data_IF_188471408145
#
_entry.id   IF_188471408145
#
_cell.length_a   1.000
_cell.length_b   1.000
_cell.length_c   1.000
_cell.angle_alpha   90.00
_cell.angle_beta   90.00
_cell.angle_gamma   90.00
#
_symmetry.space_group_name_H-M   'P 1'
#
loop_
_entity.id
_entity.type
_entity.pdbx_description
1 polymer ?
#
# COMPACT_ATOMS: atom_id res chain seq x y z
N UNK A 1 -1.03 -0.05 5.60
CA UNK A 1 -0.79 1.11 6.50
C UNK A 1 -0.73 1.10 8.07
N UNK A 2 0.47 1.86 8.36
CA UNK A 2 0.03 1.55 10.11
C UNK A 2 -0.35 3.19 10.90
N UNK A 3 -1.39 2.71 11.78
CA UNK A 3 -1.31 3.94 12.91
C UNK A 3 -1.08 4.03 14.25
N UNK A 4 -0.38 5.30 14.52
CA UNK A 4 0.24 4.95 16.06
C UNK A 4 -0.82 6.00 16.65
N UNK A 5 -1.69 5.87 17.82
CA UNK A 5 -2.33 6.75 18.66
C UNK A 5 -2.32 6.70 20.24
N UNK A 6 -1.61 8.13 20.63
CA UNK A 6 -1.75 7.83 22.41
C UNK A 6 -2.89 7.87 22.82
N UNK A 7 -3.83 6.62 23.00
CA UNK A 7 -5.37 6.45 23.98
C UNK A 7 -4.77 6.12 25.33
N UNK A 8 -5.67 7.91 25.98
CA UNK A 8 -5.36 7.57 27.40
C UNK A 8 -6.33 6.98 27.56
N UNK A 9 -6.12 5.44 28.86
CA UNK A 9 -6.93 4.64 29.58
C UNK A 9 -7.17 3.29 28.97
N UNK A 10 -5.74 2.40 28.33
CA UNK A 10 -6.50 1.07 28.05
C UNK A 10 -5.29 0.12 28.59
N UNK A 11 -5.66 -0.62 29.28
CA UNK A 11 -4.85 -1.80 29.85
C UNK A 11 -4.99 -3.29 29.13
N UNK A 12 -4.24 -3.26 28.50
CA UNK A 12 -3.83 -4.93 28.07
C UNK A 12 -3.71 -6.02 28.73
N UNK A 13 -3.54 -6.93 29.40
CA UNK A 13 -3.30 -8.10 29.77
C UNK A 13 -2.68 -9.30 29.00
N UNK A 14 -1.52 -9.87 29.74
CA UNK A 14 -1.08 -11.35 29.35
C UNK A 14 -1.11 -12.55 29.03
N UNK A 15 -1.59 -12.87 28.49
CA UNK A 15 -1.66 -14.59 28.53
C UNK A 15 -1.83 -15.10 26.94
N UNK A 16 -0.62 -15.97 26.81
CA UNK A 16 -0.66 -16.61 25.65
C UNK A 16 1.28 -16.26 24.66
N UNK A 17 2.31 -16.33 25.60
CA UNK A 17 3.16 -17.05 25.03
C UNK A 17 3.88 -18.62 25.46
N UNK A 18 3.75 -19.23 24.14
CA UNK A 18 4.16 -20.96 24.51
C UNK A 18 3.45 -21.44 23.05
N UNK A 19 3.85 -21.60 21.81
CA UNK A 19 3.93 -22.54 20.95
C UNK A 19 4.55 -22.22 19.36
N UNK A 20 5.53 -22.28 18.81
CA UNK A 20 6.04 -22.17 17.94
C UNK A 20 5.69 -23.17 16.47
N UNK A 21 5.14 -22.21 15.92
CA UNK A 21 4.70 -23.43 14.56
C UNK A 21 4.49 -21.85 13.40
N UNK A 22 5.91 -21.53 12.82
CA UNK A 22 5.40 -20.75 11.14
C UNK A 22 4.69 -21.32 10.86
N UNK A 23 3.78 -20.25 10.32
CA UNK A 23 2.97 -20.99 8.95
C UNK A 23 2.93 -19.31 8.24
N UNK A 24 3.71 -19.50 7.59
CA UNK A 24 4.17 -18.06 6.46
C UNK A 24 3.05 -18.22 5.59
N UNK A 25 1.60 -17.42 5.75
CA UNK A 25 0.71 -18.02 4.66
C UNK A 25 -0.23 -16.25 5.31
N UNK A 26 -0.74 -15.61 3.97
CA UNK A 26 -1.38 -14.31 4.44
C UNK A 26 -2.79 -14.70 5.46
N UNK A 27 -2.86 -14.30 6.18
CA UNK A 27 -3.80 -13.71 7.07
C UNK A 27 -3.68 -12.52 7.80
N UNK A 28 -4.08 -11.51 7.32
CA UNK A 28 -4.90 -10.13 7.82
C UNK A 28 -5.98 -10.73 8.95
N UNK A 29 -5.91 -11.27 10.00
CA UNK A 29 -6.29 -11.23 11.39
C UNK A 29 -5.67 -12.20 11.99
N UNK A 30 -5.37 -11.87 13.37
CA UNK A 30 -6.53 -12.00 14.37
C UNK A 30 -5.62 -11.82 15.87
N UNK A 31 -5.91 -11.33 17.28
CA UNK A 31 -6.07 -12.40 18.62
C UNK A 31 -6.37 -10.94 19.00
N UNK A 32 -7.53 -11.49 19.55
CA UNK A 32 -8.58 -12.41 20.15
C UNK A 32 -8.15 -13.23 21.55
N UNK A 33 -8.49 -13.10 22.39
CA UNK A 33 -9.29 -13.74 23.30
C UNK A 33 -10.43 -14.75 23.23
N UNK A 34 -10.59 -15.54 24.43
CA UNK A 34 -11.14 -15.72 25.79
C UNK A 34 -11.00 -16.41 26.89
N UNK A 35 -11.20 -16.67 28.22
CA UNK A 35 -11.89 -17.07 28.83
C UNK A 35 -12.37 -17.01 30.51
N UNK A 36 -13.96 -16.39 30.80
CA UNK A 36 -13.84 -16.65 32.13
C UNK A 36 -14.11 -17.63 33.28
N UNK A 37 -13.68 -18.03 34.00
CA UNK A 37 -14.25 -18.21 35.49
C UNK A 37 -13.86 -17.19 36.53
N UNK A 38 -15.03 -17.38 37.34
CA UNK A 38 -15.19 -15.91 39.08
C UNK A 38 -14.17 -16.28 39.76
N UNK A 39 -13.99 -15.14 40.79
CA UNK A 39 -13.40 -15.09 41.83
C UNK A 39 -13.51 -13.93 42.48
N UNK A 40 -14.01 -13.67 43.24
CA UNK A 40 -13.83 -12.34 44.33
C UNK A 40 -12.15 -12.27 44.94
N UNK A 41 -11.84 -11.09 44.99
CA UNK A 41 -10.98 -11.20 46.24
C UNK A 41 -10.23 -8.89 45.67
N UNK A 42 -10.18 -8.19 46.70
CA UNK A 42 -9.77 -6.71 47.21
C UNK A 42 -8.11 -7.32 47.20
N UNK A 43 -7.37 -6.29 46.56
CA UNK A 43 -6.51 -5.78 47.54
C UNK A 43 -4.81 -5.57 46.52
N UNK A 44 -4.44 -4.35 46.18
CA UNK A 44 -2.99 -4.32 46.07
C UNK A 44 -2.11 -4.18 44.70
N UNK A 45 -1.49 -2.82 44.40
CA UNK A 45 -0.46 -3.15 43.31
C UNK A 45 0.74 -3.68 43.97
N UNK A 46 1.99 -4.20 43.26
CA UNK A 46 2.31 -3.89 41.95
C UNK A 46 2.96 -4.78 40.59
N UNK A 47 2.81 -3.37 39.94
CA UNK A 47 3.68 -4.07 38.18
C UNK A 47 3.48 -5.02 37.29
N UNK A 48 3.80 -4.21 35.91
CA UNK A 48 4.40 -4.46 34.85
C UNK A 48 4.00 -3.75 33.81
N UNK A 49 4.83 -3.57 32.82
CA UNK A 49 4.49 -3.03 31.58
C UNK A 49 4.83 -3.92 30.53
N UNK A 50 3.96 -4.21 29.61
CA UNK A 50 4.56 -4.26 28.15
C UNK A 50 3.76 -3.90 26.80
N UNK A 51 4.22 -3.56 25.73
CA UNK A 51 3.77 -3.42 24.79
C UNK A 51 3.91 -4.17 23.95
N UNK A 52 2.84 -3.44 22.92
CA UNK A 52 2.68 -5.29 21.61
C UNK A 52 2.83 -4.49 20.13
N UNK A 53 3.88 -4.64 19.66
CA UNK A 53 4.00 -4.28 17.96
C UNK A 53 4.02 -5.15 17.66
N UNK A 54 3.51 -6.13 16.55
CA UNK A 54 3.18 -6.75 15.63
C UNK A 54 3.43 -6.90 14.19
N UNK A 55 4.51 -6.50 13.60
CA UNK A 55 4.80 -6.57 12.07
C UNK A 55 5.14 -7.62 11.13
N UNK A 56 4.10 -7.96 10.08
CA UNK A 56 4.45 -8.95 9.30
C UNK A 56 5.45 -9.03 8.57
N UNK A 57 6.31 -10.70 8.68
CA UNK A 57 7.61 -10.78 8.23
C UNK A 57 8.85 -11.26 9.25
N UNK A 58 9.58 -12.32 9.16
CA UNK A 58 10.39 -12.98 10.36
C UNK A 58 11.63 -11.92 10.91
N UNK A 59 11.20 -10.80 11.79
CA UNK A 59 12.07 -9.82 12.28
C UNK A 59 12.11 -9.70 13.56
N UNK A 60 12.94 -9.82 14.44
CA UNK A 60 12.70 -10.12 16.06
C UNK A 60 13.14 -8.46 16.24
N UNK A 61 11.73 -8.46 16.78
CA UNK A 61 11.65 -7.09 17.31
C UNK A 61 11.87 -7.11 18.66
N UNK A 62 11.71 -8.48 19.73
CA UNK A 62 11.97 -8.17 20.69
C UNK A 62 13.11 -7.63 21.22
N UNK A 63 14.46 -7.67 20.39
CA UNK A 63 15.86 -7.18 20.61
C UNK A 63 16.02 -5.33 21.29
N UNK A 64 15.44 -4.81 20.01
CA UNK A 64 15.52 -3.58 19.71
C UNK A 64 14.85 -2.14 20.76
N UNK A 65 13.80 -2.97 21.81
CA UNK A 65 13.01 -1.41 22.10
C UNK A 65 13.43 -1.86 23.56
N UNK A 66 14.79 -0.69 23.97
CA UNK A 66 15.46 -0.17 25.41
C UNK A 66 14.68 0.82 26.10
N UNK A 67 14.41 0.60 27.11
CA UNK A 67 13.97 1.42 28.47
C UNK A 67 12.79 2.00 28.36
N UNK A 68 12.50 1.68 29.43
CA UNK A 68 11.55 2.34 30.67
C UNK A 68 10.91 3.45 30.08
N UNK A 69 9.52 3.15 29.71
CA UNK A 69 7.89 3.93 29.83
C UNK A 69 8.05 4.08 31.54
N UNK A 70 7.52 5.35 31.70
CA UNK A 70 7.12 5.58 32.92
C UNK A 70 5.25 5.56 33.08
N UNK A 71 5.22 5.59 34.06
CA UNK A 71 3.23 4.55 34.45
C UNK A 71 2.72 5.68 33.86
N UNK A 72 1.65 4.79 33.41
CA UNK A 72 0.77 5.69 32.57
C UNK A 72 0.46 5.66 31.05
N UNK A 73 0.69 5.58 30.64
CA UNK A 73 1.18 5.42 29.09
C UNK A 73 1.02 4.02 28.04
N UNK A 74 -0.54 4.26 27.32
CA UNK A 74 -0.35 3.06 26.43
C UNK A 74 -0.47 3.68 24.91
N UNK A 75 0.55 3.09 23.75
CA UNK A 75 0.12 2.84 22.76
C UNK A 75 -0.47 2.05 22.38
N UNK A 76 -1.44 2.35 21.36
CA UNK A 76 -2.03 1.52 20.19
C UNK A 76 -1.50 2.04 19.19
N UNK A 77 -0.84 0.56 18.46
CA UNK A 77 -0.35 0.65 17.22
C UNK A 77 -1.44 -0.45 16.65
N UNK A 78 -2.22 0.01 15.08
CA UNK A 78 -3.23 -0.28 13.96
C UNK A 78 -2.42 -0.21 13.00
N UNK A 79 -2.37 -1.84 12.80
CA UNK A 79 -2.15 -2.49 11.29
C UNK A 79 -3.69 -2.35 10.41
N UNK A 80 -3.94 -1.56 9.59
CA UNK A 80 -4.93 -1.71 8.67
C UNK A 80 -4.48 -1.73 7.58
N UNK A 81 -4.65 -3.19 6.76
CA UNK A 81 -4.22 -3.85 6.10
C UNK A 81 -5.79 -4.00 5.44
N UNK A 82 -6.43 -3.70 4.31
CA UNK A 82 -8.12 -3.45 3.67
C UNK A 82 -7.82 -5.11 2.96
N UNK A 83 -7.60 -6.17 3.27
CA UNK A 83 -7.75 -7.43 2.16
C UNK A 83 -9.12 -7.99 1.81
N UNK A 84 -10.24 -7.12 1.23
CA UNK A 84 -11.03 -7.80 0.91
C UNK A 84 -11.35 -9.03 0.09
N UNK A 85 -11.33 -9.97 0.67
CA UNK A 85 -11.85 -11.44 -0.11
C UNK A 85 -12.70 -11.34 -0.84
N UNK A 86 -12.63 -11.46 -2.56
CA UNK A 86 -13.12 -11.68 -3.46
C UNK A 86 -14.20 -12.85 -3.61
N UNK A 87 -15.63 -12.99 -2.72
CA UNK A 87 -16.50 -13.66 -3.53
C UNK A 87 -17.46 -12.92 -4.26
N UNK A 88 -16.88 -12.59 -5.81
CA UNK A 88 -17.86 -12.36 -6.86
C UNK A 88 -18.13 -11.11 -7.25
N UNK A 89 -17.96 -11.19 -8.34
CA UNK A 89 -17.97 -10.02 -9.58
C UNK A 89 -17.08 -8.78 -9.70
N UNK A 90 -16.38 -8.51 -10.67
CA UNK A 90 -15.77 -7.62 -11.11
C UNK A 90 -16.15 -5.71 -10.44
N UNK A 91 -14.62 -5.44 -10.65
CA UNK A 91 -14.49 -3.95 -10.98
C UNK A 91 -14.29 -3.52 -9.70
N UNK A 92 -12.95 -3.10 -8.94
CA UNK A 92 -12.75 -1.55 -7.92
C UNK A 92 -11.29 -1.97 -8.05
N UNK A 93 -10.78 -0.47 -8.84
CA UNK A 93 -9.34 -0.17 -8.89
C UNK A 93 -9.06 0.74 -7.59
N UNK A 94 -8.21 1.54 -6.66
CA UNK A 94 -7.75 2.77 -6.29
C UNK A 94 -8.51 2.47 -4.60
N UNK A 95 -7.63 1.66 -4.01
CA UNK A 95 -7.30 1.75 -2.35
C UNK A 95 -6.62 2.55 -1.59
N UNK A 96 -5.48 3.20 -2.67
CA UNK A 96 -4.36 4.00 -2.12
C UNK A 96 -4.58 5.20 -2.44
N UNK A 97 -5.52 5.88 -2.84
CA UNK A 97 -5.85 7.16 -2.98
C UNK A 97 -6.74 8.06 -2.09
N UNK A 98 -7.56 6.40 -1.17
CA UNK A 98 -8.40 6.96 -0.48
C UNK A 98 -8.15 8.08 0.68
N UNK A 99 -6.63 7.34 1.66
CA UNK A 99 -6.39 8.22 2.74
C UNK A 99 -5.46 9.58 2.54
N UNK A 100 -4.97 10.43 1.44
CA UNK A 100 -5.05 11.42 1.06
C UNK A 100 -5.97 12.83 0.80
N UNK A 101 -6.93 11.87 0.31
CA UNK A 101 -8.21 12.85 0.00
C UNK A 101 -9.63 13.11 0.36
N UNK A 102 -10.04 11.59 1.23
CA UNK A 102 -10.91 11.81 1.71
C UNK A 102 -11.51 12.21 2.96
N UNK A 103 -10.38 12.50 4.16
CA UNK A 103 -10.44 12.98 5.33
C UNK A 103 -11.08 14.52 5.29
N UNK A 104 -11.96 14.74 4.50
CA UNK A 104 -12.59 16.29 4.38
C UNK A 104 -13.49 17.24 3.52
N UNK A 105 -14.24 15.57 2.80
CA UNK A 105 -15.31 16.31 1.67
C UNK A 105 -16.79 16.13 1.43
N UNK A 106 -17.73 16.95 2.28
CA UNK A 106 -19.11 16.16 2.13
C UNK A 106 -19.34 17.28 0.59
N UNK A 107 -18.41 17.97 -0.02
CA UNK A 107 -19.09 18.66 -1.40
C UNK A 107 -18.28 17.95 -2.34
N UNK A 108 -17.26 17.30 -2.38
CA UNK A 108 -16.31 16.27 -3.04
C UNK A 108 -17.31 14.60 -3.52
N UNK A 109 -18.49 15.42 -2.78
CA UNK A 109 -18.76 13.45 -2.97
C UNK A 109 -20.47 13.76 -4.23
N UNK A 110 -20.99 14.86 -4.11
CA UNK A 110 -21.50 15.41 -5.14
C UNK A 110 -20.45 15.29 -6.77
N UNK A 111 -19.41 15.62 -6.40
CA UNK A 111 -18.75 16.16 -7.62
C UNK A 111 -18.20 14.73 -8.07
N UNK A 112 -17.83 13.64 -7.33
CA UNK A 112 -17.63 12.13 -7.76
C UNK A 112 -18.68 11.12 -7.73
N UNK A 113 -20.26 11.81 -7.29
CA UNK A 113 -21.49 11.45 -7.91
C UNK A 113 -21.82 11.57 -9.83
N UNK A 114 -21.14 13.03 -9.86
CA UNK A 114 -21.33 13.51 -10.82
C UNK A 114 -20.24 12.96 -11.97
N UNK A 115 -19.14 12.33 -11.59
CA UNK A 115 -18.17 12.24 -12.24
C UNK A 115 -18.16 10.81 -12.62
N UNK A 116 -19.28 10.20 -11.99
CA UNK A 116 -19.15 8.56 -12.15
C UNK A 116 -17.84 7.65 -11.62
N UNK A 117 -17.14 8.52 -10.41
CA UNK A 117 -15.99 7.72 -10.13
C UNK A 117 -16.73 7.09 -8.84
N UNK A 118 -16.26 5.37 -8.83
CA UNK A 118 -16.79 4.24 -7.82
C UNK A 118 -16.74 4.51 -6.62
N UNK A 119 -15.54 5.51 -5.94
CA UNK A 119 -14.72 5.58 -4.71
C UNK A 119 -16.27 6.17 -3.76
N UNK A 120 -17.42 5.98 -3.66
CA UNK A 120 -17.93 6.70 -3.10
C UNK A 120 -18.98 5.10 -1.81
N UNK A 121 -18.67 3.76 -2.37
CA UNK A 121 -19.02 2.92 -1.64
C UNK A 121 -17.97 1.91 -0.45
N UNK A 122 -16.69 2.04 -0.86
CA UNK A 122 -15.65 1.40 0.33
C UNK A 122 -15.95 1.52 1.74
N UNK A 123 -16.13 2.94 2.16
CA UNK A 123 -16.71 3.30 3.88
C UNK A 123 -17.89 2.62 4.24
N UNK A 124 -18.67 2.42 3.25
CA UNK A 124 -19.67 1.98 3.32
C UNK A 124 -19.90 0.11 3.81
N UNK A 125 -18.98 -0.44 3.11
CA UNK A 125 -18.33 -1.75 3.33
C UNK A 125 -17.34 -1.77 4.14
N UNK A 126 -16.26 -1.14 4.32
CA UNK A 126 -15.14 -1.39 4.76
C UNK A 126 -15.60 -0.88 6.22
N UNK A 127 -16.14 0.48 6.86
CA UNK A 127 -15.83 0.77 7.89
C UNK A 127 -16.25 0.14 8.80
N UNK A 128 -18.07 -0.49 8.77
CA UNK A 128 -18.45 -1.38 9.09
C UNK A 128 -17.88 -2.42 10.51
N UNK A 129 -17.32 -3.19 9.04
CA UNK A 129 -16.16 -4.17 9.28
C UNK A 129 -15.29 -4.15 9.91
N UNK A 130 -14.65 -2.99 10.02
CA UNK A 130 -13.26 -2.20 11.24
C UNK A 130 -14.09 -1.68 12.29
N UNK A 131 -14.84 -1.29 12.71
CA UNK A 131 -15.99 -0.50 13.62
C UNK A 131 -16.13 -1.80 14.77
N UNK A 132 -16.74 -2.87 14.18
CA UNK A 132 -16.93 -3.96 15.15
C UNK A 132 -15.44 -4.35 15.57
N UNK A 133 -14.28 -4.50 14.94
CA UNK A 133 -13.27 -4.61 15.66
C UNK A 133 -12.92 -3.31 16.45
N UNK A 134 -13.11 -2.37 15.97
CA UNK A 134 -12.39 -1.33 16.98
C UNK A 134 -13.60 -1.33 18.46
N UNK A 135 -14.88 -1.56 18.30
CA UNK A 135 -16.09 -1.59 19.48
C UNK A 135 -15.18 -2.57 20.38
N UNK A 136 -15.15 -4.18 20.38
CA UNK A 136 -14.50 -5.17 20.27
C UNK A 136 -13.05 -4.50 21.03
N UNK A 137 -11.90 -3.88 20.89
CA UNK A 137 -10.44 -4.10 21.30
C UNK A 137 -9.90 -2.72 21.88
N UNK A 138 -11.07 -1.09 21.24
CA UNK A 138 -10.56 0.35 21.79
C UNK A 138 -11.84 0.72 22.75
N UNK A 139 -13.45 -0.09 22.74
CA UNK A 139 -14.41 0.60 23.32
C UNK A 139 -15.33 1.20 22.20
N UNK A 140 -16.72 1.12 22.88
CA UNK A 140 -17.85 1.22 21.94
C UNK A 140 -17.70 2.89 21.39
N UNK A 141 -17.01 3.61 21.88
CA UNK A 141 -17.08 4.84 21.52
C UNK A 141 -15.85 5.35 20.80
N UNK A 142 -15.02 3.94 19.92
CA UNK A 142 -14.26 4.23 19.25
C UNK A 142 -14.25 3.67 17.86
N UNK A 143 -14.37 4.24 16.70
CA UNK A 143 -14.61 3.62 15.56
C UNK A 143 -13.57 3.85 14.39
N UNK A 144 -13.47 3.13 13.36
CA UNK A 144 -12.01 3.10 12.25
C UNK A 144 -11.79 4.86 11.94
N UNK A 145 -13.03 5.67 11.69
CA UNK A 145 -12.64 7.19 11.50
C UNK A 145 -12.41 7.97 12.38
N UNK A 146 -12.34 8.07 13.07
CA UNK A 146 -12.07 8.64 14.78
C UNK A 146 -10.42 8.19 14.77
N UNK A 147 -10.07 6.84 14.62
CA UNK A 147 -8.95 6.28 14.87
C UNK A 147 -8.03 7.11 13.55
N UNK A 148 -8.36 7.34 12.21
CA UNK A 148 -7.76 7.95 11.17
C UNK A 148 -7.91 9.30 11.94
N UNK A 149 -8.82 10.24 11.72
CA UNK A 149 -8.53 11.26 12.37
C UNK A 149 -7.65 12.02 13.22
N UNK A 150 -7.36 10.94 14.31
CA UNK A 150 -6.74 11.25 15.48
C UNK A 150 -5.83 10.92 15.98
N UNK A 151 -5.08 9.82 14.28
CA UNK A 151 -3.40 9.46 14.59
C UNK A 151 -2.51 10.44 14.48
N UNK A 152 -1.89 10.11 15.41
CA UNK A 152 -0.83 11.06 16.14
C UNK A 152 0.40 10.81 15.04
N UNK A 153 0.63 9.58 14.37
CA UNK A 153 1.61 9.43 13.22
C UNK A 153 0.89 8.30 12.67
N UNK A 154 1.31 8.59 11.16
CA UNK A 154 0.85 7.72 9.83
C UNK A 154 2.19 6.88 9.40
N UNK A 155 2.55 5.83 9.58
CA UNK A 155 3.61 5.05 9.12
C UNK A 155 2.88 4.15 8.18
N UNK A 156 2.91 5.27 6.97
CA UNK A 156 3.14 4.80 5.15
C UNK A 156 3.95 3.77 5.27
N UNK A 157 3.12 2.19 4.23
CA UNK A 157 4.11 1.46 3.71
C UNK A 157 4.27 1.79 2.51
N UNK A 158 4.90 2.83 2.57
CA UNK A 158 5.56 3.48 0.81
C UNK A 158 6.57 4.43 1.31
N UNK A 159 7.02 4.84 -0.09
CA UNK A 159 8.26 6.09 0.14
C UNK A 159 8.54 6.19 -1.23
N UNK A 160 8.94 7.49 -1.65
CA UNK A 160 9.10 8.32 -2.60
C UNK A 160 10.25 7.93 -4.00
N UNK A 161 11.12 6.55 -3.87
CA UNK A 161 11.51 6.08 -4.69
C UNK A 161 10.49 4.85 -5.36
N UNK A 162 9.72 4.59 -4.87
CA UNK A 162 8.31 4.37 -5.59
C UNK A 162 7.37 4.91 -5.97
N UNK A 163 6.68 6.07 -4.96
CA UNK A 163 5.23 6.54 -5.07
C UNK A 163 6.06 7.72 -5.88
N UNK A 164 5.22 8.84 -6.43
CA UNK A 164 5.17 9.84 -7.00
C UNK A 164 5.05 11.13 -5.76
N UNK A 165 6.10 11.88 -6.05
CA UNK A 165 6.13 13.10 -5.03
C UNK A 165 4.97 13.83 -4.63
N UNK A 166 4.59 13.94 -3.79
CA UNK A 166 3.15 14.68 -3.31
C UNK A 166 3.48 15.73 -1.53
N UNK A 167 3.11 16.97 -1.52
CA UNK A 167 3.31 17.14 -0.40
C UNK A 167 2.61 16.37 0.95
N UNK A 168 3.30 16.32 2.32
CA UNK A 168 2.39 15.39 3.22
C UNK A 168 2.66 16.19 4.70
N UNK A 169 2.18 15.98 5.58
CA UNK A 169 1.89 16.38 6.69
C UNK A 169 3.39 16.05 7.89
N UNK A 170 3.85 16.93 8.25
CA UNK A 170 4.86 16.47 9.56
C UNK A 170 4.38 15.03 10.21
N UNK A 171 3.35 14.71 10.63
CA UNK A 171 3.09 13.73 10.91
C UNK A 171 3.29 12.32 10.17
N UNK A 172 3.34 12.26 8.91
CA UNK A 172 3.23 11.00 7.67
C UNK A 172 4.56 10.64 7.75
N UNK A 173 4.82 9.73 8.03
CA UNK A 173 6.53 9.06 8.29
C UNK A 173 6.64 7.65 6.74
N UNK A 174 7.37 7.66 6.01
CA UNK A 174 7.46 7.27 4.84
C UNK A 174 8.21 5.78 5.76
N UNK A 175 7.89 4.39 6.00
CA UNK A 175 8.56 3.27 6.41
C UNK A 175 8.30 2.34 4.90
N UNK A 176 8.45 2.71 3.47
CA UNK A 176 8.59 1.69 2.36
C UNK A 176 9.27 0.66 2.21
N UNK A 177 9.28 -0.52 2.22
CA UNK A 177 10.27 -1.37 1.82
C UNK A 177 10.91 -2.23 3.46
N UNK A 178 10.36 -1.61 4.17
CA UNK A 178 9.94 -2.21 5.73
C UNK A 178 10.63 -3.68 5.89
N UNK A 179 10.08 -4.56 5.11
CA UNK A 179 9.54 -6.46 4.88
C UNK A 179 10.76 -6.73 4.31
N UNK A 180 11.66 -5.73 3.28
CA UNK A 180 12.53 -6.31 2.56
C UNK A 180 14.18 -6.39 3.58
N UNK A 181 14.54 -8.03 2.97
CA UNK A 181 16.05 -8.22 3.70
C UNK A 181 17.02 -8.38 3.18
N UNK A 182 18.50 -8.18 3.29
CA UNK A 182 19.57 -9.18 2.50
C UNK A 182 18.95 -10.68 2.25
N UNK A 183 19.67 -11.46 0.79
CA UNK A 183 19.05 -12.38 0.90
C UNK A 183 19.72 -13.09 1.46
N UNK A 184 19.20 -14.53 1.89
CA UNK A 184 19.82 -15.67 2.53
C UNK A 184 20.21 -16.94 1.79
N UNK A 185 21.49 -17.42 1.74
CA UNK A 185 21.32 -18.55 1.49
C UNK A 185 20.25 -19.31 0.70
N UNK A 186 20.12 -20.18 -0.18
CA UNK A 186 18.82 -21.15 -1.07
C UNK A 186 19.29 -21.99 -0.46
N UNK A 187 18.24 -23.02 -0.28
CA UNK A 187 18.17 -24.18 0.26
C UNK A 187 18.75 -25.01 -1.28
N UNK A 188 19.33 -26.11 -0.70
CA UNK A 188 20.21 -26.95 -1.57
C UNK A 188 19.04 -27.23 -2.81
N UNK A 189 18.00 -27.67 -2.58
CA UNK A 189 16.71 -27.97 -4.22
C UNK A 189 16.95 -26.61 -4.65
N UNK A 190 16.61 -25.62 -4.20
CA UNK A 190 16.21 -24.06 -4.96
C UNK A 190 18.03 -23.63 -5.49
N UNK A 191 19.01 -23.98 -4.98
CA UNK A 191 20.43 -23.72 -5.57
C UNK A 191 20.82 -24.32 -6.41
N UNK A 192 20.52 -25.54 -6.55
CA UNK A 192 20.93 -26.74 -7.59
C UNK A 192 20.41 -26.24 -8.82
N UNK A 193 18.69 -26.04 -8.35
CA UNK A 193 17.74 -25.77 -9.46
C UNK A 193 17.86 -24.09 -10.44
N UNK A 194 18.89 -23.13 -9.68
CA UNK A 194 19.40 -22.06 -10.08
C UNK A 194 20.78 -22.46 -10.44
N UNK A 195 21.64 -23.24 -10.14
CA UNK A 195 23.21 -23.22 -10.87
C UNK A 195 22.79 -23.59 -12.50
N UNK A 196 21.83 -24.28 -12.48
CA UNK A 196 21.60 -25.41 -13.46
C UNK A 196 21.35 -24.20 -15.19
N UNK A 197 20.96 -23.38 -14.45
CA UNK A 197 20.34 -21.95 -15.66
C UNK A 197 21.64 -21.79 -16.23
N UNK A 198 22.80 -22.08 -15.85
CA UNK A 198 24.02 -21.63 -16.64
C UNK A 198 24.36 -20.17 -16.83
N UNK A 199 24.35 -19.49 -18.05
CA UNK A 199 24.86 -17.97 -18.05
C UNK A 199 22.86 -17.61 -18.20
N UNK A 200 22.18 -18.63 -18.83
CA UNK A 200 20.62 -17.71 -19.08
C UNK A 200 20.28 -16.83 -17.61
N UNK A 201 20.29 -17.68 -16.22
CA UNK A 201 20.19 -17.47 -15.22
C UNK A 201 18.85 -17.37 -15.26
N UNK A 202 18.12 -16.88 -14.10
CA UNK A 202 16.71 -17.76 -13.46
C UNK A 202 15.71 -16.52 -13.61
N UNK A 203 14.15 -16.90 -13.67
CA UNK A 203 13.31 -15.81 -13.79
C UNK A 203 12.53 -16.19 -12.70
N UNK A 204 12.12 -15.55 -11.85
CA UNK A 204 11.13 -15.81 -11.00
C UNK A 204 9.80 -15.25 -11.04
N UNK A 205 8.56 -16.37 -10.46
CA UNK A 205 7.07 -16.00 -10.95
C UNK A 205 6.36 -15.94 -9.48
N UNK A 206 5.51 -15.09 -9.53
CA UNK A 206 5.10 -15.28 -8.12
C UNK A 206 3.52 -14.07 -8.22
N UNK A 207 2.02 -14.59 -8.20
CA UNK A 207 1.25 -13.63 -8.05
C UNK A 207 0.38 -13.05 -7.03
N UNK A 208 1.59 -13.40 -5.83
CA UNK A 208 1.14 -13.07 -4.07
C UNK A 208 0.25 -14.46 -3.43
N UNK A 209 -0.09 -14.00 -2.38
CA UNK A 209 -0.81 -15.24 -1.13
C UNK A 209 -1.86 -15.46 -1.96
N UNK A 210 -2.99 -14.79 -2.33
CA UNK A 210 -3.97 -14.27 -2.70
C UNK A 210 -4.61 -14.67 -3.98
N UNK A 211 -3.70 -14.92 -4.99
CA UNK A 211 -3.94 -15.91 -6.08
C UNK A 211 -3.21 -17.24 -5.79
N UNK A 212 -3.37 -18.15 -5.61
CA UNK A 212 -2.97 -19.44 -5.81
C UNK A 212 -2.95 -20.34 -7.02
N UNK A 213 -3.93 -19.93 -8.12
CA UNK A 213 -3.70 -20.53 -9.37
C UNK A 213 -4.74 -19.66 -10.24
N UNK A 214 -4.39 -19.63 -11.87
CA UNK A 214 -5.32 -19.21 -12.41
C UNK A 214 -6.12 -20.09 -13.26
N UNK A 215 -7.22 -19.42 -13.92
CA UNK A 215 -8.15 -21.22 -14.74
C UNK A 215 -7.01 -21.31 -15.44
N UNK A 216 -7.27 -22.94 -15.65
CA UNK A 216 -6.06 -23.85 -16.61
C UNK A 216 -5.71 -23.09 -17.84
N UNK A 217 -6.71 -22.38 -18.65
CA UNK A 217 -6.72 -21.72 -20.15
C UNK A 217 -5.00 -20.57 -20.11
N UNK A 218 -5.22 -19.97 -19.19
CA UNK A 218 -4.22 -18.60 -18.57
C UNK A 218 -3.01 -19.56 -18.63
N UNK A 219 -3.17 -20.26 -17.20
CA UNK A 219 -2.03 -20.82 -16.56
C UNK A 219 -1.36 -21.92 -17.92
N UNK A 220 -1.81 -22.54 -19.03
CA UNK A 220 -1.34 -23.10 -19.93
C UNK A 220 -0.12 -22.04 -21.01
N UNK A 221 -0.82 -20.71 -20.95
CA UNK A 221 -0.26 -20.17 -22.16
C UNK A 221 0.89 -19.39 -21.35
N UNK A 222 0.90 -19.17 -20.18
CA UNK A 222 1.59 -19.19 -19.62
C UNK A 222 2.90 -20.19 -19.47
N UNK A 223 2.60 -21.51 -19.26
CA UNK A 223 3.47 -22.46 -19.44
C UNK A 223 4.25 -22.61 -20.84
N UNK A 224 3.42 -22.42 -21.65
CA UNK A 224 3.84 -22.46 -23.04
C UNK A 224 5.06 -21.03 -23.59
N UNK A 225 4.57 -20.03 -22.81
CA UNK A 225 6.08 -19.26 -22.90
C UNK A 225 6.95 -19.37 -22.32
N UNK A 226 7.03 -19.98 -21.16
CA UNK A 226 7.81 -20.03 -19.85
C UNK A 226 8.86 -21.36 -20.96
N UNK A 227 8.08 -22.66 -21.57
CA UNK A 227 8.66 -23.76 -22.24
C UNK A 227 9.70 -23.54 -23.44
N UNK A 228 9.28 -21.69 -23.95
CA UNK A 228 10.26 -21.33 -25.09
C UNK A 228 11.37 -20.18 -24.65
N UNK A 229 11.44 -19.86 -22.87
CA UNK A 229 12.33 -19.11 -23.07
C UNK A 229 13.43 -20.28 -22.07
N UNK A 230 15.07 -19.50 -22.24
CA UNK A 230 15.81 -20.34 -21.88
C UNK A 230 16.46 -20.32 -20.38
N UNK A 231 15.96 -19.39 -20.14
CA UNK A 231 15.87 -19.04 -18.63
C UNK A 231 15.18 -20.68 -17.79
N UNK A 232 15.56 -20.85 -16.74
CA UNK A 232 15.12 -21.30 -15.49
C UNK A 232 14.31 -20.84 -15.24
N UNK A 233 12.92 -21.52 -14.82
CA UNK A 233 11.62 -20.43 -14.07
C UNK A 233 11.38 -21.26 -12.85
N UNK A 234 11.15 -20.15 -11.97
CA UNK A 234 10.65 -20.78 -10.83
C UNK A 234 9.46 -19.71 -10.72
N UNK A 235 8.22 -20.70 -9.82
CA UNK A 235 6.99 -20.42 -10.13
C UNK A 235 5.97 -20.67 -9.17
N UNK A 236 5.80 -19.84 -8.04
CA UNK A 236 5.22 -20.47 -7.07
C UNK A 236 3.59 -20.55 -7.59
N UNK A 237 3.13 -21.46 -7.50
CA UNK A 237 1.81 -22.19 -7.77
C UNK A 237 1.44 -22.87 -7.08
N UNK A 238 0.07 -22.90 -6.74
CA UNK A 238 -0.96 -23.82 -6.05
C UNK A 238 -2.02 -24.43 -6.45
N UNK A 239 -2.08 -25.07 -7.60
CA UNK A 239 -3.06 -25.45 -8.40
C UNK A 239 -2.70 -26.74 -9.71
N UNK A 240 -3.49 -26.97 -10.31
CA UNK A 240 -3.32 -28.18 -10.85
C UNK A 240 -2.35 -27.86 -12.53
N UNK A 241 -1.60 -28.46 -12.46
CA UNK A 241 -0.06 -28.68 -12.80
C UNK A 241 -0.54 -28.48 -14.44
N UNK A 242 0.19 -27.50 -15.28
CA UNK A 242 -0.48 -27.35 -16.53
C UNK A 242 0.37 -28.38 -17.46
N UNK A 243 -0.36 -29.33 -18.50
CA UNK A 243 0.37 -30.47 -19.30
C UNK A 243 0.81 -29.96 -20.04
N UNK A 244 1.63 -28.78 -20.51
CA UNK A 244 2.61 -28.08 -21.57
C UNK A 244 3.51 -27.62 -20.42
N UNK A 245 3.93 -28.00 -19.37
CA UNK A 245 4.78 -27.51 -18.39
C UNK A 245 6.28 -27.65 -19.23
N UNK A 246 7.05 -26.88 -19.37
CA UNK A 246 8.47 -26.50 -19.87
C UNK A 246 9.29 -27.56 -18.79
N UNK A 247 10.62 -28.77 -19.25
CA UNK A 247 11.16 -28.64 -18.14
C UNK A 247 12.34 -28.01 -17.19
N UNK A 248 12.30 -26.29 -18.07
CA UNK A 248 12.85 -25.50 -17.41
C UNK A 248 12.23 -24.80 -16.07
N UNK A 249 11.16 -25.30 -15.96
CA UNK A 249 9.90 -25.04 -14.78
C UNK A 249 9.99 -25.25 -14.01
N UNK A 250 10.22 -24.76 -12.66
CA UNK A 250 9.91 -25.24 -11.51
C UNK A 250 8.98 -25.19 -10.53
N UNK A 251 7.48 -25.76 -10.42
CA UNK A 251 6.60 -24.91 -9.57
C UNK A 251 6.68 -25.64 -8.62
N UNK A 252 6.49 -24.66 -7.73
CA UNK A 252 6.31 -24.94 -5.87
C UNK A 252 5.55 -24.25 -5.53
N UNK A 253 4.87 -24.56 -4.36
CA UNK A 253 3.70 -23.90 -3.37
C UNK A 253 4.24 -22.60 -2.73
N UNK A 254 5.30 -22.90 -2.20
CA UNK A 254 5.56 -21.88 -1.75
C UNK A 254 7.55 -21.58 -1.96
N UNK A 255 7.79 -20.51 -2.23
CA UNK A 255 9.52 -20.19 -2.73
C UNK A 255 9.72 -19.31 -1.87
N UNK A 256 11.24 -19.17 -1.50
CA UNK A 256 11.89 -17.87 -0.89
C UNK A 256 11.78 -16.65 -1.76
N UNK A 257 11.45 -16.12 -1.74
CA UNK A 257 11.01 -14.95 -2.52
C UNK A 257 11.79 -13.92 -2.87
N UNK A 258 12.08 -13.52 -1.51
CA UNK A 258 12.86 -12.47 -1.42
C UNK A 258 14.69 -13.21 -1.11
N UNK A 259 15.47 -13.94 -0.95
CA UNK A 259 16.19 -14.64 -1.28
C UNK A 259 16.17 -15.08 -2.76
N UNK A 260 15.17 -15.84 -3.60
CA UNK A 260 15.21 -15.94 -4.65
C UNK A 260 15.10 -14.41 -5.86
N UNK A 261 15.11 -13.64 -4.88
CA UNK A 261 15.49 -12.27 -6.00
C UNK A 261 16.25 -10.91 -5.76
N UNK A 262 16.97 -11.42 -4.38
CA UNK A 262 18.37 -11.37 -4.06
C UNK A 262 19.89 -12.14 -4.29
N UNK A 263 19.16 -13.44 -5.38
CA UNK A 263 20.41 -14.22 -6.13
C UNK A 263 20.81 -13.63 -7.25
N UNK A 264 22.24 -13.50 -7.44
CA UNK A 264 23.14 -12.63 -8.97
C UNK A 264 22.76 -13.69 -10.04
N UNK A 265 21.59 -14.39 -10.37
CA UNK A 265 21.69 -15.12 -11.42
C UNK A 265 19.83 -14.66 -11.72
N UNK A 266 19.26 -13.77 -11.01
CA UNK A 266 17.80 -13.26 -11.19
C UNK A 266 17.87 -12.63 -12.27
N UNK A 267 17.20 -12.57 -12.97
CA UNK A 267 17.13 -11.78 -14.59
C UNK A 267 16.02 -10.79 -14.37
N UNK A 268 14.67 -11.40 -13.77
CA UNK A 268 13.64 -10.57 -13.72
C UNK A 268 12.85 -11.17 -13.14
N UNK A 269 11.40 -10.65 -12.35
CA UNK A 269 10.37 -10.63 -11.72
C UNK A 269 9.26 -10.69 -12.30
N UNK A 270 8.34 -12.19 -12.60
CA UNK A 270 6.95 -11.58 -13.08
C UNK A 270 5.89 -11.68 -11.94
N UNK A 271 5.16 -10.39 -11.65
CA UNK A 271 4.38 -10.34 -10.63
C UNK A 271 3.32 -9.75 -11.26
N UNK A 272 2.19 -9.92 -9.90
CA UNK A 272 0.93 -9.22 -9.87
C UNK A 272 1.00 -8.06 -9.85
N UNK A 273 2.06 -7.53 -9.06
CA UNK A 273 2.48 -6.31 -8.79
C UNK A 273 1.81 -5.66 -7.13
N UNK A 274 1.43 -6.45 -6.58
CA UNK A 274 1.38 -6.44 -5.13
C UNK A 274 2.51 -5.92 -4.39
N UNK A 275 1.89 -4.50 -3.50
CA UNK A 275 3.37 -3.59 -2.81
C UNK A 275 4.25 -4.26 -1.94
N UNK A 276 4.38 -5.33 -1.42
CA UNK A 276 5.14 -6.25 -0.89
C UNK A 276 6.40 -6.58 -1.94
N UNK A 277 6.37 -7.47 -3.27
CA UNK A 277 6.69 -8.08 -4.04
C UNK A 277 7.16 -7.17 -4.68
N UNK A 278 6.65 -6.11 -5.15
CA UNK A 278 7.25 -4.97 -5.76
C UNK A 278 8.40 -4.07 -5.07
N UNK A 279 8.19 -4.12 -3.61
CA UNK A 279 9.34 -3.70 -2.74
C UNK A 279 10.63 -4.46 -2.79
N UNK A 280 10.62 -5.89 -2.87
CA UNK A 280 11.48 -7.22 -2.81
C UNK A 280 12.57 -6.71 -3.66
N UNK A 281 11.66 -6.58 -5.07
CA UNK A 281 11.88 -6.20 -6.84
C UNK A 281 12.89 -4.95 -6.56
N UNK A 282 12.46 -3.76 -6.20
CA UNK A 282 13.22 -2.51 -5.94
C UNK A 282 14.65 -2.87 -5.10
N UNK A 283 14.42 -3.20 -3.39
CA UNK A 283 15.26 -3.85 -3.05
C UNK A 283 16.45 -4.36 -3.68
N UNK A 284 16.24 -5.70 -4.21
CA UNK A 284 17.36 -6.40 -5.04
C UNK A 284 17.57 -6.08 -6.63
N UNK A 285 17.01 -4.77 -7.08
CA UNK A 285 17.32 -4.20 -8.47
C UNK A 285 16.61 -5.20 -9.51
N UNK A 286 15.88 -5.83 -9.35
CA UNK A 286 15.28 -7.11 -10.22
C UNK A 286 13.77 -6.69 -11.06
N UNK A 287 14.42 -6.24 -12.71
CA UNK A 287 13.28 -5.74 -13.39
C UNK A 287 11.92 -6.27 -13.68
N UNK A 288 10.54 -5.63 -13.13
CA UNK A 288 9.55 -6.52 -13.74
C UNK A 288 8.64 -6.82 -14.74
N UNK A 289 8.28 -8.30 -14.93
CA UNK A 289 7.05 -8.06 -16.16
C UNK A 289 5.87 -7.76 -15.12
N UNK A 290 4.97 -6.75 -15.19
CA UNK A 290 3.71 -6.66 -14.61
C UNK A 290 2.84 -7.72 -15.05
N UNK A 291 1.63 -8.50 -14.64
CA UNK A 291 0.46 -9.01 -14.55
C UNK A 291 -0.63 -8.21 -13.66
N UNK A 292 -0.83 -7.71 -13.15
CA UNK A 292 -1.84 -7.14 -12.38
C UNK A 292 -3.34 -7.55 -12.65
N UNK A 293 -4.18 -7.72 -10.97
CA UNK A 293 -5.00 -8.41 -11.12
C UNK A 293 -6.32 -7.72 -10.77
N UNK A 294 -5.87 -6.88 -9.47
CA UNK A 294 -6.93 -6.66 -8.95
C UNK A 294 -5.83 -5.69 -8.03
N UNK A 295 -7.24 -4.55 -7.43
CA UNK A 295 -7.17 -3.84 -6.52
C UNK A 295 -5.97 -2.44 -7.03
N UNK A 296 -5.07 -1.99 -5.98
CA UNK A 296 -3.30 -1.46 -5.98
C UNK A 296 -2.65 -1.90 -7.24
N UNK A 297 -2.42 -3.44 -7.28
CA UNK A 297 -1.81 -3.42 -8.67
C UNK A 297 -1.34 -2.99 -9.74
N UNK A 298 -2.55 -2.45 -10.03
CA UNK A 298 -2.40 -1.81 -11.53
C UNK A 298 -1.71 -0.66 -11.78
N UNK A 299 -2.11 0.43 -10.30
CA UNK A 299 -1.21 1.91 -10.05
C UNK A 299 0.37 1.24 -9.81
N UNK A 300 0.25 0.13 -8.64
CA UNK A 300 1.74 0.37 -8.62
C UNK A 300 2.59 -0.45 -9.56
N UNK A 301 2.12 -1.23 -10.84
CA UNK A 301 3.16 -1.67 -12.03
C UNK A 301 3.18 -0.22 -13.26
N UNK A 302 2.03 0.56 -12.76
CA UNK A 302 2.18 1.72 -13.80
C UNK A 302 3.58 2.57 -13.05
N UNK A 303 3.59 2.90 -11.64
CA UNK A 303 4.68 3.52 -11.46
C UNK A 303 5.81 2.77 -11.56
N UNK A 304 6.40 1.39 -11.79
CA UNK A 304 7.99 1.18 -12.45
C UNK A 304 7.47 1.44 -13.70
N UNK A 305 6.46 0.99 -14.60
CA UNK A 305 6.66 1.14 -16.11
C UNK A 305 7.09 2.50 -16.46
N UNK A 306 6.26 3.86 -15.40
CA UNK A 306 6.42 5.09 -15.52
C UNK A 306 7.95 5.52 -15.61
N UNK A 307 9.10 4.88 -14.57
CA UNK A 307 10.44 4.53 -14.11
C UNK A 307 11.25 3.72 -15.09
N UNK A 308 10.52 3.45 -16.24
CA UNK A 308 11.50 2.27 -17.07
C UNK A 308 12.03 1.15 -16.14
N UNK A 309 11.11 0.26 -15.04
CA UNK A 309 11.71 -0.56 -14.82
C UNK A 309 10.70 -2.01 -14.39
N UNK A 310 9.68 -1.75 -15.04
CA UNK A 310 8.93 -2.91 -15.22
C UNK A 310 7.98 -2.62 -16.58
N UNK A 311 7.25 -3.49 -17.16
CA UNK A 311 6.49 -3.45 -18.61
C UNK A 311 5.05 -4.36 -18.25
N UNK A 312 4.18 -4.10 -18.35
CA UNK A 312 2.98 -4.58 -17.93
C UNK A 312 2.21 -5.22 -19.15
N UNK A 313 1.55 -6.62 -18.67
CA UNK A 313 0.48 -6.74 -19.61
C UNK A 313 -0.57 -7.33 -19.10
N UNK A 314 -1.61 -7.16 -19.74
CA UNK A 314 -3.01 -7.34 -19.63
C UNK A 314 -3.38 -8.89 -19.61
N UNK A 315 -3.93 -9.38 -18.27
CA UNK A 315 -3.97 -10.65 -18.21
C UNK A 315 -5.20 -11.09 -18.81
N UNK A 316 -6.10 -10.37 -19.26
CA UNK A 316 -7.37 -10.74 -19.73
C UNK A 316 -7.29 -10.98 -21.36
N UNK A 317 -6.30 -10.08 -21.84
CA UNK A 317 -5.64 -10.22 -23.18
C UNK A 317 -4.49 -11.02 -23.43
N UNK A 318 -4.05 -11.97 -22.56
CA UNK A 318 -3.07 -12.41 -22.33
C UNK A 318 -2.83 -13.77 -23.53
N UNK A 319 -1.75 -13.86 -24.20
CA UNK A 319 -1.34 -14.76 -25.45
C UNK A 319 0.21 -15.25 -24.52
N UNK A 320 0.30 -16.16 -25.09
CA UNK A 320 1.66 -16.87 -25.13
C UNK A 320 2.90 -15.86 -25.59
N UNK A 321 2.40 -15.53 -26.56
CA UNK A 321 3.50 -15.06 -27.72
C UNK A 321 4.08 -13.28 -26.57
N UNK A 322 2.81 -12.79 -26.17
CA UNK A 322 3.09 -11.34 -25.59
C UNK A 322 3.90 -11.61 -24.41
N UNK A 323 3.71 -12.46 -23.63
CA UNK A 323 4.54 -12.96 -22.29
C UNK A 323 6.03 -13.23 -22.65
N UNK A 324 6.11 -14.12 -23.68
CA UNK A 324 7.27 -14.43 -24.10
C UNK A 324 8.09 -13.50 -24.88
N UNK A 325 7.55 -12.45 -25.59
CA UNK A 325 7.93 -11.26 -26.17
C UNK A 325 8.50 -10.09 -25.21
N UNK A 326 7.58 -10.10 -23.96
CA UNK A 326 8.03 -8.98 -22.90
C UNK A 326 8.74 -10.01 -22.06
N UNK A 327 8.88 -11.24 -21.75
CA UNK A 327 10.33 -11.69 -20.78
C UNK A 327 11.48 -11.15 -21.07
N UNK A 328 11.73 -11.23 -22.90
CA UNK A 328 12.66 -11.17 -24.03
C UNK A 328 12.98 -9.78 -23.49
N UNK A 329 12.18 -8.81 -24.11
CA UNK A 329 12.38 -7.50 -23.82
C UNK A 329 12.69 -6.90 -22.48
N UNK A 330 12.31 -7.44 -21.51
CA UNK A 330 12.47 -6.77 -19.80
C UNK A 330 14.21 -7.75 -19.72
N UNK A 331 14.68 -8.65 -19.79
CA UNK A 331 15.40 -9.66 -19.57
C UNK A 331 16.90 -8.52 -20.97
N UNK A 332 16.20 -8.34 -22.30
CA UNK A 332 17.59 -8.00 -22.93
C UNK A 332 17.51 -6.69 -23.16
N UNK A 333 16.98 -5.66 -23.28
CA UNK A 333 16.86 -4.28 -23.23
C UNK A 333 17.29 -4.32 -21.74
N UNK A 334 18.75 -3.64 -21.35
CA UNK A 334 19.68 -3.34 -20.37
C UNK A 334 18.77 -1.80 -19.33
N UNK A 335 18.23 -1.15 -19.71
CA UNK A 335 17.52 0.19 -19.54
C UNK A 335 16.18 -0.53 -18.45
N UNK A 336 15.69 -1.73 -17.70
CA UNK A 336 15.02 -1.69 -17.25
C UNK A 336 15.85 -2.36 -16.05
N UNK A 337 16.93 -2.97 -16.28
CA UNK A 337 17.80 -3.16 -15.22
C UNK A 337 18.41 -2.13 -14.69
N UNK A 338 18.85 -1.47 -15.34
CA UNK A 338 19.93 -0.09 -15.61
C UNK A 338 18.47 0.75 -14.54
N UNK A 339 17.75 1.24 -14.58
CA UNK A 339 16.78 1.59 -13.68
C UNK A 339 16.25 1.24 -12.77
N UNK A 340 16.22 0.02 -12.96
CA UNK A 340 15.67 -0.68 -11.75
C UNK A 340 16.97 -0.78 -10.11
N UNK A 341 18.08 -1.24 -11.11
CA UNK A 341 19.65 -0.73 -10.15
C UNK A 341 19.62 0.44 -9.46
N UNK A 342 19.33 1.64 -10.36
CA UNK A 342 19.39 2.97 -9.56
C UNK A 342 17.86 3.07 -8.82
N UNK A 343 16.96 2.76 -8.74
CA UNK A 343 16.48 2.46 -7.64
C UNK A 343 16.35 2.15 -6.16
N UNK A 344 17.31 0.50 -6.71
CA UNK A 344 17.83 -0.20 -5.63
C UNK A 344 18.59 0.86 -4.72
N UNK A 345 19.84 1.27 -5.64
CA UNK A 345 20.42 2.20 -4.69
C UNK A 345 19.91 3.15 -4.45
N UNK A 346 18.92 4.26 -4.81
CA UNK A 346 18.22 5.32 -3.93
C UNK A 346 17.14 4.65 -3.01
N UNK A 347 16.99 3.51 -3.29
CA UNK A 347 15.38 3.18 -1.93
C UNK A 347 16.80 2.33 -0.54
N UNK A 348 17.92 1.78 -0.90
CA UNK A 348 18.72 1.82 0.32
C UNK A 348 19.39 2.71 0.99
N UNK A 349 19.69 4.00 -0.03
CA UNK A 349 20.23 5.02 0.48
C UNK A 349 19.41 5.97 1.43
N UNK A 350 19.26 5.16 2.45
CA UNK A 350 18.87 6.10 3.77
C UNK A 350 19.68 6.34 5.01
N UNK A 351 19.41 7.35 5.86
CA UNK A 351 20.71 7.43 7.02
C UNK A 351 19.94 6.26 7.91
N UNK A 352 18.65 5.63 8.00
CA UNK A 352 18.19 5.17 8.93
C UNK A 352 17.47 3.75 8.08
N UNK A 353 17.14 2.61 8.74
CA UNK A 353 16.38 1.75 7.77
C UNK A 353 14.87 1.92 7.95
N UNK A 354 14.00 1.85 7.24
CA UNK A 354 12.66 2.02 7.43
C UNK A 354 11.92 1.17 8.60
N UNK A 355 12.57 0.15 8.63
CA UNK A 355 12.26 -0.38 10.77
C UNK A 355 12.72 0.23 11.43
N UNK A 356 13.94 0.82 11.81
CA UNK A 356 14.40 1.81 12.71
C UNK A 356 14.36 3.06 13.06
N UNK A 357 13.15 3.56 11.56
CA UNK A 357 12.53 4.62 11.58
C UNK A 357 11.51 4.40 12.18
N UNK A 358 10.24 3.34 12.26
CA UNK A 358 9.06 2.90 12.50
C UNK A 358 8.97 3.01 13.55
N UNK A 359 9.99 2.27 14.17
CA UNK A 359 10.39 2.22 15.69
C UNK A 359 10.64 3.71 16.32
N UNK A 360 11.27 3.77 16.06
CA UNK A 360 12.13 5.47 16.42
C UNK A 360 10.66 6.54 16.50
N UNK A 361 9.71 6.24 15.42
CA UNK A 361 8.61 7.15 15.32
C UNK A 361 7.54 6.69 16.78
N UNK A 362 7.38 5.07 16.73
CA UNK A 362 6.57 4.53 17.58
C UNK A 362 7.03 5.16 19.48
N UNK A 363 8.37 4.81 19.44
CA UNK A 363 8.90 5.00 20.44
C UNK A 363 8.79 6.64 20.91
N UNK A 364 8.60 7.88 19.98
CA UNK A 364 8.45 9.08 19.72
C UNK A 364 7.21 9.07 20.41
N UNK A 365 6.27 8.74 19.65
CA UNK A 365 4.88 8.88 20.43
C UNK A 365 4.26 8.69 21.79
N UNK A 366 4.79 7.31 22.14
CA UNK A 366 4.63 6.64 23.76
C UNK A 366 5.78 8.27 24.12
N UNK A 367 6.82 8.86 23.74
CA UNK A 367 7.98 9.60 25.01
C UNK A 367 6.97 10.66 25.40
N UNK A 368 5.97 11.28 24.44
CA UNK A 368 5.78 12.46 24.50
C UNK A 368 4.65 12.26 24.80
N UNK A 369 3.68 10.89 25.16
CA UNK A 369 2.38 11.29 25.41
C UNK A 369 1.26 11.93 23.94
N UNK A 370 1.71 11.37 22.64
CA UNK A 370 1.40 12.05 21.67
C UNK A 370 2.20 12.88 20.41
N UNK A 371 1.56 13.13 19.75
CA UNK A 371 2.54 14.14 18.62
C UNK A 371 1.66 15.28 17.92
N UNK A 372 0.83 15.91 19.13
CA UNK A 372 -0.23 16.97 18.83
C UNK A 372 0.03 18.31 17.51
N UNK A 373 1.23 18.31 18.13
CA UNK A 373 2.18 19.79 17.23
C UNK A 373 2.78 18.96 15.75
N UNK A 374 2.42 17.44 15.41
CA UNK A 374 2.81 17.57 13.89
C UNK A 374 1.62 16.98 13.12
N UNK A 375 0.53 17.25 14.21
CA UNK A 375 -0.68 17.03 13.49
C UNK A 375 -1.40 18.30 12.66
N UNK A 376 -1.92 18.32 11.55
CA UNK A 376 -2.80 19.62 10.97
C UNK A 376 -3.83 19.73 11.54
N UNK A 377 -4.12 21.23 11.90
CA UNK A 377 -5.43 21.66 12.53
C UNK A 377 -6.64 21.34 11.69
N UNK A 378 -6.27 20.81 10.46
CA UNK A 378 -7.70 20.52 9.09
C UNK A 378 -8.23 19.55 9.39
N UNK A 379 -7.95 18.50 10.49
CA UNK A 379 -9.17 17.40 10.54
C UNK A 379 -10.46 18.19 11.74
N UNK A 380 -10.23 19.32 12.38
CA UNK A 380 -10.86 19.89 13.00
C UNK A 380 -11.68 21.09 12.59
N UNK A 381 -11.64 21.63 11.58
CA UNK A 381 -12.05 22.42 10.49
C UNK A 381 -13.30 21.87 9.93
N UNK A 382 -14.72 22.47 10.35
CA UNK A 382 -15.91 22.35 9.11
C UNK A 382 -15.18 22.27 7.66
N UNK A 383 -16.51 21.46 7.11
CA UNK A 383 -16.01 21.49 5.75
C UNK A 383 -15.88 23.10 5.04
N UNK A 384 -16.76 23.45 5.42
CA UNK A 384 -16.83 24.95 4.65
C UNK A 384 -15.90 25.94 4.90
N UNK A 385 -15.37 25.56 6.30
CA UNK A 385 -14.46 26.34 6.51
C UNK A 385 -12.64 25.98 5.40
N UNK A 386 -12.79 24.71 6.04
CA UNK A 386 -11.98 24.24 5.12
C UNK A 386 -12.19 24.39 3.47
N UNK A 387 -12.96 24.26 3.48
CA UNK A 387 -13.34 24.92 1.48
C UNK A 387 -13.09 26.30 0.97
N UNK A 388 -13.09 27.52 2.29
CA UNK A 388 -12.87 28.83 2.44
C UNK A 388 -13.68 28.97 1.36
N UNK A 389 -15.46 28.39 1.23
CA UNK A 389 -16.59 28.50 1.05
C UNK A 389 -17.24 29.84 0.22
N UNK A 390 -17.02 30.82 1.90
CA UNK A 390 -17.46 32.37 2.05
C UNK A 390 -16.39 32.69 1.09
N UNK A 391 -15.15 32.82 0.91
CA UNK A 391 -14.17 33.09 -0.24
C UNK A 391 -14.82 33.13 -1.58
N UNK A 392 -14.89 32.19 -1.87
CA UNK A 392 -15.67 31.21 -3.15
C UNK A 392 -16.70 32.10 -3.62
N UNK A 393 -17.67 32.44 -2.64
CA UNK A 393 -19.17 33.10 -2.42
C UNK A 393 -18.99 34.69 -3.00
N UNK A 394 -17.56 35.11 -2.24
CA UNK A 394 -17.04 36.45 -2.66
C UNK A 394 -16.58 36.91 -3.95
N UNK A 395 -16.08 36.07 -4.22
CA UNK A 395 -14.64 36.30 -5.29
C UNK A 395 -15.87 35.75 -6.70
N UNK A 396 -17.22 35.26 -6.60
CA UNK A 396 -18.22 34.58 -7.39
C UNK A 396 -18.57 35.82 -7.68
N UNK A 397 -19.23 36.66 -6.62
CA UNK A 397 -20.03 37.64 -5.90
C UNK A 397 -19.67 39.18 -6.94
N UNK A 398 -18.34 38.92 -6.79
CA UNK A 398 -17.36 40.31 -7.55
C UNK A 398 -16.87 40.34 -8.58
N UNK A 399 -16.82 39.15 -9.47
CA UNK A 399 -16.81 38.68 -10.79
C UNK A 399 -18.37 38.94 -11.25
N UNK A 400 -19.44 38.41 -11.14
CA UNK A 400 -20.75 38.62 -11.41
C UNK A 400 -20.93 40.51 -11.34
N UNK A 401 -20.96 41.40 -10.66
CA UNK A 401 -20.82 42.25 -10.62
C UNK A 401 -20.13 43.46 -11.70
N UNK A 402 -18.57 43.12 -11.59
CA UNK A 402 -17.77 43.69 -12.52
C UNK A 402 -17.76 43.29 -14.13
N UNK A 403 -18.60 41.81 -14.31
CA UNK A 403 -19.10 41.55 -15.44
C UNK A 403 -20.46 42.42 -15.80
N UNK A 404 -21.38 42.57 -14.65
CA UNK A 404 -22.58 43.20 -14.92
C UNK A 404 -22.31 44.45 -15.30
N UNK A 405 -21.45 45.17 -14.59
CA UNK A 405 -21.11 46.88 -15.12
C UNK A 405 -20.88 46.66 -16.53
N UNK A 406 -19.61 45.81 -16.74
CA UNK A 406 -18.71 45.91 -18.12
C UNK A 406 -19.60 45.66 -19.20
N UNK A 407 -21.27 45.26 -19.12
CA UNK A 407 -22.35 44.84 -20.03
C UNK A 407 -22.91 45.94 -20.07
N UNK A 408 -22.96 46.56 -18.77
CA UNK A 408 -24.05 47.64 -18.58
C UNK A 408 -23.07 48.96 -19.48
N UNK A 409 -21.93 49.17 -19.00
CA UNK A 409 -21.25 49.96 -20.01
C UNK A 409 -20.85 49.73 -21.23
N UNK A 410 -20.84 48.51 -21.74
CA UNK A 410 -20.80 48.48 -23.56
C UNK A 410 -22.10 48.79 -24.23
N UNK A 411 -23.58 47.82 -23.11
CA UNK A 411 -24.52 48.47 -24.21
C UNK A 411 -24.92 50.09 -23.74
N UNK A 412 -24.06 50.92 -22.74
CA UNK A 412 -24.69 52.14 -23.06
C UNK A 412 -23.76 53.21 -24.05
N UNK A 413 -22.38 52.84 -24.68
CA UNK A 413 -21.36 52.64 -25.13
C UNK A 413 -22.14 52.48 -26.99
N UNK A 414 -22.90 51.26 -26.54
CA UNK A 414 -23.52 51.26 -28.27
C UNK A 414 -24.72 52.10 -28.16
N UNK A 415 -25.34 51.99 -27.21
CA UNK A 415 -26.67 52.68 -27.86
C UNK A 415 -26.24 54.27 -27.71
N UNK A 416 -25.27 55.13 -27.42
CA UNK A 416 -24.71 56.28 -27.93
C UNK A 416 -24.08 56.19 -28.93
N UNK A 417 -23.18 55.12 -29.42
CA UNK A 417 -23.20 55.23 -31.01
C UNK A 417 -24.24 55.22 -31.94
N UNK A 418 -25.07 54.26 -31.60
CA UNK A 418 -26.31 54.32 -32.44
C UNK A 418 -27.27 55.77 -32.45
N UNK A 419 -27.01 56.36 -31.71
CA UNK A 419 -28.21 57.26 -31.82
C UNK A 419 -26.94 58.42 -32.28
N UNK A 420 -26.05 58.67 -32.29
CA UNK A 420 -24.63 59.85 -33.00
C UNK A 420 -24.86 59.14 -34.71
N UNK A 421 -25.58 58.22 -34.87
CA UNK A 421 -26.17 57.44 -36.52
C UNK A 421 -26.91 57.63 -36.64
N UNK A 422 -27.98 58.06 -35.63
CA UNK A 422 -29.39 57.95 -36.20
C UNK A 422 -29.60 60.19 -36.11
N UNK A 423 -28.75 60.54 -35.60
CA UNK A 423 -27.98 62.21 -36.10
C UNK A 423 -27.37 63.08 -37.27
N UNK A 424 -26.55 61.44 -37.87
CA UNK A 424 -25.83 62.19 -38.85
C UNK A 424 -26.39 61.68 -40.28
N UNK A 425 -27.31 61.06 -40.25
CA UNK A 425 -28.63 60.89 -41.39
C UNK A 425 -29.37 61.54 -41.42
#
# INVERSE_FOLDING_TARGET
MVIICSVKGIVVSNEFIHSGQCVDGGFVALLAVPASVGGSARSSVPGRCRAAVWLHGSVDVQTTLRRGWGEGCSVTVLFIEAEISAHGNTRLTAAHNYFTTVSGYPFLSIWNILDGKEDSMLPFIIHPIYNEVCHQYLGPDTDIEMILLRADVWLMRVDFIFEFPRPTMPNIVYIGGFQCKPSKPLAAEFEEFVQSSGEHGIIVMSLGTIVSSLSMQITMKIAEAFAQVPQKVIWRYDGKIPPNIGNNTLLAKWIPQNDLLGHPKTQAFISHGGTNGVYEAIYHGVPVVGIPLFFDQFDNMLRLETRGAAKVINIATLQSSDLLQTINEVINNASYRDNMQKLSALHRDQPESPMERAIFWIEYVARHKGAAHLRSESYRLPWYVYHCVDVIFFLLSLFLIVTMLTVLLLKKVYNAARRKKEKIQ
#
